data_IF_207799631204
#
_entry.id   IF_207799631204
#
_cell.length_a   1.000
_cell.length_b   1.000
_cell.length_c   1.000
_cell.angle_alpha   90.00
_cell.angle_beta   90.00
_cell.angle_gamma   90.00
#
_symmetry.space_group_name_H-M   'P 1'
#
loop_
_entity.id
_entity.type
_entity.pdbx_description
1 polymer ?
#
# COMPACT_ATOMS: atom_id res chain seq x y z
N UNK A 1 2.63 -22.60 19.89
CA UNK A 1 1.28 -21.99 19.38
C UNK A 1 1.21 -21.60 18.30
N UNK A 2 0.13 -22.17 17.63
CA UNK A 2 -0.61 -22.25 16.01
C UNK A 2 -0.38 -21.35 15.47
N UNK A 3 0.79 -21.96 14.09
CA UNK A 3 0.70 -20.89 12.90
C UNK A 3 -0.52 -19.95 12.95
N UNK A 4 -1.86 -19.85 13.11
CA UNK A 4 -2.92 -19.95 12.95
C UNK A 4 -3.71 -18.75 13.98
N UNK A 5 -3.00 -19.01 15.36
CA UNK A 5 -3.52 -18.24 16.78
C UNK A 5 -3.13 -17.00 16.16
N UNK A 6 -2.22 -15.87 15.77
CA UNK A 6 -1.39 -14.87 15.84
C UNK A 6 -2.40 -14.12 14.48
N UNK A 7 -3.19 -14.81 13.68
CA UNK A 7 -3.84 -14.38 12.62
C UNK A 7 -5.97 -14.12 13.11
N UNK A 8 -5.83 -14.79 14.21
CA UNK A 8 -7.04 -14.45 14.79
C UNK A 8 -7.04 -13.23 16.09
N UNK A 9 -5.92 -12.58 16.15
CA UNK A 9 -5.37 -11.54 16.90
C UNK A 9 -5.79 -10.28 16.30
N UNK A 10 -6.68 -9.31 16.96
CA UNK A 10 -7.17 -7.98 16.59
C UNK A 10 -5.91 -6.92 16.43
N UNK A 11 -4.69 -7.33 17.13
CA UNK A 11 -3.90 -6.56 17.20
C UNK A 11 -2.40 -7.19 15.73
N UNK A 12 -2.65 -7.94 15.15
CA UNK A 12 -2.14 -8.27 13.68
C UNK A 12 -2.83 -8.01 12.84
N UNK A 13 -3.92 -7.59 12.85
CA UNK A 13 -5.00 -6.67 11.51
C UNK A 13 -4.52 -5.18 11.94
N UNK A 14 -4.08 -4.92 13.30
CA UNK A 14 -3.58 -3.48 13.27
C UNK A 14 -2.45 -3.02 13.15
N UNK A 15 -1.29 -3.98 13.24
CA UNK A 15 0.01 -3.90 12.57
C UNK A 15 0.15 -3.81 11.00
N UNK A 16 -1.51 -4.96 10.35
CA UNK A 16 -1.28 -4.71 8.76
C UNK A 16 -1.48 -3.60 8.52
N UNK A 17 -2.71 -3.34 9.39
CA UNK A 17 -3.32 -1.87 8.80
C UNK A 17 -2.44 -0.89 8.44
N UNK A 18 -2.19 -0.58 9.81
CA UNK A 18 -0.81 0.22 10.02
C UNK A 18 0.58 0.50 8.97
N UNK A 19 1.04 -0.83 8.65
CA UNK A 19 2.12 -0.95 7.72
C UNK A 19 1.47 -0.43 6.14
N UNK A 20 0.25 -1.32 5.87
CA UNK A 20 -0.45 -0.81 4.49
C UNK A 20 -0.64 0.31 4.42
N UNK A 21 -1.27 1.26 5.45
CA UNK A 21 -1.32 2.63 5.17
C UNK A 21 -0.10 3.28 4.66
N UNK A 22 0.85 3.10 5.34
CA UNK A 22 1.73 3.92 5.12
C UNK A 22 2.66 3.69 4.17
N UNK A 23 3.00 2.35 3.71
CA UNK A 23 3.07 2.02 2.36
C UNK A 23 2.26 2.06 1.59
N UNK A 24 0.92 2.32 1.41
CA UNK A 24 -0.06 3.19 0.33
C UNK A 24 0.16 3.86 0.00
N UNK A 25 -0.19 5.27 0.80
CA UNK A 25 0.45 6.42 0.43
C UNK A 25 1.60 6.73 -0.02
N UNK A 26 2.98 6.27 0.61
CA UNK A 26 3.74 6.35 -0.23
C UNK A 26 3.83 5.46 -1.68
N UNK A 27 3.77 4.47 -1.81
CA UNK A 27 3.37 3.43 -3.28
C UNK A 27 2.63 4.70 -4.35
N UNK A 28 1.47 5.14 -3.79
CA UNK A 28 0.08 6.28 -4.91
C UNK A 28 1.17 7.30 -5.14
N UNK A 29 1.74 8.18 -4.18
CA UNK A 29 3.08 9.26 -3.94
C UNK A 29 3.72 8.99 -5.03
N UNK A 30 4.61 7.89 -5.03
CA UNK A 30 5.59 7.56 -6.00
C UNK A 30 4.81 7.40 -7.28
N UNK A 31 4.03 6.81 -6.88
CA UNK A 31 3.19 6.49 -9.02
C UNK A 31 2.92 8.14 -9.89
N UNK A 32 2.50 8.61 -9.02
CA UNK A 32 1.72 10.11 -9.40
C UNK A 32 3.04 10.57 -10.11
N UNK A 33 4.17 10.78 -8.98
CA UNK A 33 5.25 11.83 -8.92
C UNK A 33 5.86 10.93 -10.30
N UNK A 34 6.25 9.61 -9.99
CA UNK A 34 7.02 8.98 -11.74
C UNK A 34 5.92 9.52 -13.05
N UNK A 35 4.48 8.85 -12.91
CA UNK A 35 4.20 9.04 -14.01
C UNK A 35 3.65 10.27 -14.83
N UNK A 36 3.62 11.36 -13.46
CA UNK A 36 3.50 13.22 -13.80
C UNK A 36 4.42 13.55 -13.99
N UNK A 37 5.39 13.23 -13.58
CA UNK A 37 6.88 14.19 -13.09
C UNK A 37 6.82 15.23 -13.65
N UNK A 38 7.04 14.99 -15.22
CA UNK A 38 7.32 16.48 -15.81
C UNK A 38 5.95 17.69 -16.21
N UNK A 39 4.59 16.72 -16.00
CA UNK A 39 3.39 17.56 -16.08
C UNK A 39 3.36 18.37 -14.65
N UNK A 40 3.78 17.98 -13.31
CA UNK A 40 3.81 18.73 -11.75
C UNK A 40 4.99 19.26 -12.01
N UNK A 41 6.56 19.71 -12.46
CA UNK A 41 7.03 20.13 -12.91
C UNK A 41 6.83 21.66 -13.51
N UNK A 42 6.26 21.23 -14.56
CA UNK A 42 5.65 22.51 -15.62
C UNK A 42 4.33 22.58 -14.83
N UNK A 43 3.92 22.61 -13.97
CA UNK A 43 2.84 23.40 -12.83
C UNK A 43 1.32 23.15 -13.59
N UNK A 44 0.89 22.00 -14.54
CA UNK A 44 0.74 21.76 -15.46
C UNK A 44 -0.55 20.90 -14.78
N UNK A 45 -1.95 20.94 -13.90
CA UNK A 45 -2.41 20.39 -13.05
C UNK A 45 -3.17 19.70 -13.91
N UNK A 46 -3.92 20.18 -14.76
CA UNK A 46 -5.05 20.20 -15.45
C UNK A 46 -4.34 18.34 -16.05
N UNK A 47 -3.40 18.38 -16.76
CA UNK A 47 -2.96 17.39 -17.20
C UNK A 47 -2.97 15.72 -16.77
N UNK A 48 -2.22 16.44 -14.93
CA UNK A 48 -2.20 15.48 -14.41
C UNK A 48 -3.70 14.58 -13.34
N UNK A 49 -4.51 15.66 -13.87
CA UNK A 49 -6.07 15.20 -13.43
C UNK A 49 -6.78 14.23 -14.94
N UNK A 50 -6.19 14.97 -16.06
CA UNK A 50 -6.95 13.96 -16.82
C UNK A 50 -6.20 12.71 -17.10
N UNK A 51 -4.85 13.01 -17.14
CA UNK A 51 -4.15 11.35 -17.41
C UNK A 51 -4.47 10.38 -16.01
N UNK A 52 -4.62 10.77 -14.89
CA UNK A 52 -4.84 9.64 -13.76
C UNK A 52 -6.17 9.56 -13.13
N UNK A 53 -6.42 10.78 -12.94
CA UNK A 53 -8.11 10.91 -12.25
C UNK A 53 -9.28 10.96 -13.28
N UNK A 54 -9.20 11.31 -14.46
CA UNK A 54 -10.02 10.94 -15.76
C UNK A 54 -10.50 9.53 -15.85
N UNK A 55 -11.85 9.60 -16.41
CA UNK A 55 -12.43 7.74 -16.84
C UNK A 55 -12.35 6.85 -15.95
N UNK A 56 -12.18 7.25 -14.64
CA UNK A 56 -12.13 5.91 -13.54
C UNK A 56 -11.29 5.57 -13.69
N UNK A 57 -10.11 5.87 -14.19
CA UNK A 57 -8.83 4.95 -14.38
C UNK A 57 -8.46 4.96 -12.75
N UNK A 58 -8.44 5.69 -12.01
CA UNK A 58 -8.08 5.95 -10.66
C UNK A 58 -8.52 5.05 -10.00
N UNK A 59 -9.80 4.69 -10.28
CA UNK A 59 -10.49 3.45 -9.44
C UNK A 59 -9.54 2.03 -9.54
N UNK A 60 -9.38 1.77 -10.81
CA UNK A 60 -8.61 0.53 -11.15
C UNK A 60 -7.52 0.25 -11.19
N UNK A 61 -6.84 1.55 -10.54
CA UNK A 61 -5.33 1.75 -10.46
C UNK A 61 -5.30 1.83 -9.08
N UNK A 62 -5.75 2.45 -8.15
CA UNK A 62 -5.39 2.18 -7.18
C UNK A 62 -6.45 1.33 -6.10
N UNK A 63 -7.18 0.35 -6.79
CA UNK A 63 -7.94 -0.82 -6.48
C UNK A 63 -6.60 -1.34 -6.32
N UNK A 64 -5.87 -2.03 -7.66
CA UNK A 64 -5.28 -2.71 -7.72
C UNK A 64 -3.54 -2.54 -6.84
N UNK A 65 -3.67 -1.15 -6.73
CA UNK A 65 -2.38 -1.26 -5.76
C UNK A 65 -2.67 -1.29 -3.86
N UNK A 66 -3.82 -1.31 -4.12
CA UNK A 66 -4.56 -1.69 -2.47
C UNK A 66 -4.28 -3.01 -2.59
N UNK A 67 -5.08 -3.65 -3.45
CA UNK A 67 -4.87 -5.13 -2.79
C UNK A 67 -3.67 -5.76 -3.20
N UNK A 68 -2.54 -5.17 -3.71
CA UNK A 68 -0.62 -5.49 -3.22
C UNK A 68 -0.31 -5.04 -2.52
N UNK A 69 -0.82 -3.91 -1.80
CA UNK A 69 -0.30 -3.50 -0.64
C UNK A 69 -0.67 -4.47 0.63
N UNK A 70 -2.04 -4.78 0.37
CA UNK A 70 -2.94 -5.86 1.77
C UNK A 70 -2.18 -7.23 1.85
N UNK A 71 -1.94 -7.81 0.27
CA UNK A 71 -1.29 -8.85 0.41
C UNK A 71 0.57 -8.43 0.76
N UNK A 72 1.14 -7.66 0.61
CA UNK A 72 2.26 -7.60 1.26
C UNK A 72 2.64 -7.32 2.40
N UNK A 73 1.70 -6.54 2.89
CA UNK A 73 1.48 -6.21 4.15
C UNK A 73 1.52 -7.03 5.31
N UNK A 74 0.18 -8.08 4.66
CA UNK A 74 -0.22 -9.54 5.77
C UNK A 74 1.39 -9.99 5.29
N UNK A 75 1.88 -10.55 4.67
CA UNK A 75 2.77 -11.52 4.24
C UNK A 75 3.95 -11.18 5.54
N UNK A 76 4.48 -9.43 5.21
CA UNK A 76 5.32 -9.09 5.87
C UNK A 76 5.03 -9.25 7.49
N UNK A 77 4.32 -8.73 8.02
CA UNK A 77 3.81 -8.89 9.42
C UNK A 77 3.57 -10.22 9.97
N UNK A 78 3.08 -11.29 9.10
CA UNK A 78 3.45 -13.12 9.44
C UNK A 78 4.81 -13.00 9.59
N UNK A 79 5.40 -12.68 8.52
CA UNK A 79 6.93 -13.00 8.17
C UNK A 79 7.54 -12.25 9.66
N UNK A 80 7.19 -10.96 10.24
CA UNK A 80 7.80 -10.14 10.92
C UNK A 80 7.84 -10.68 12.22
N UNK A 81 6.18 -11.21 12.77
CA UNK A 81 6.11 -12.09 14.20
C UNK A 81 6.78 -13.42 14.08
N UNK A 82 7.26 -14.49 13.13
CA UNK A 82 7.84 -15.61 12.85
C UNK A 82 9.38 -15.26 13.35
N UNK A 83 9.92 -13.86 12.47
CA UNK A 83 11.20 -13.85 13.27
C UNK A 83 11.29 -13.39 14.75
N UNK A 84 10.27 -12.63 15.54
CA UNK A 84 10.41 -12.32 16.67
C UNK A 84 10.06 -13.73 17.83
N UNK A 85 9.40 -14.49 17.27
CA UNK A 85 9.07 -15.83 18.12
C UNK A 85 10.50 -16.27 18.03
N UNK A 86 11.24 -16.88 17.18
CA UNK A 86 12.45 -17.48 17.20
C UNK A 86 13.63 -16.81 17.41
N UNK A 87 13.74 -15.22 18.33
CA UNK A 87 14.62 -14.79 18.85
C UNK A 87 14.46 -14.68 20.13
N UNK A 88 13.03 -14.97 20.46
CA UNK A 88 12.89 -15.23 22.18
C UNK A 88 13.04 -16.60 22.91
#
# INVERSE_FOLDING_TARGET
MGYLDNFKSKDFWIDVLKLSIVFFIIFVALSLLISNFSSIMSGNWNAVYEQEWSNGKWKKDLSMKAAITVVYAVYMTSRKRRIQEKNS
#
